data_IF_786375582732
#
_entry.id   IF_786375582732
#
_cell.length_a   1.000
_cell.length_b   1.000
_cell.length_c   1.000
_cell.angle_alpha   90.00
_cell.angle_beta   90.00
_cell.angle_gamma   90.00
#
_symmetry.space_group_name_H-M   'P 1'
#
loop_
_entity.id
_entity.type
_entity.pdbx_description
1 polymer ?
#
# COMPACT_ATOMS: atom_id res chain seq x y z
N UNK A 1 -26.97 18.65 7.03
CA UNK A 1 -27.89 17.05 7.06
C UNK A 1 -26.31 16.19 6.73
N UNK A 2 -26.07 15.31 8.04
CA UNK A 2 -24.80 14.75 8.11
C UNK A 2 -25.74 12.86 7.89
N UNK A 3 -25.35 12.43 7.20
CA UNK A 3 -25.76 11.22 6.06
C UNK A 3 -24.64 10.22 6.61
N UNK A 4 -25.16 9.18 8.14
CA UNK A 4 -24.60 7.87 8.31
C UNK A 4 -24.36 7.03 7.15
N UNK A 5 -23.44 6.68 6.92
CA UNK A 5 -23.01 5.43 5.95
C UNK A 5 -23.22 4.25 6.92
N UNK A 6 -24.03 3.24 6.65
CA UNK A 6 -24.34 2.07 7.14
C UNK A 6 -22.81 0.99 7.26
N UNK A 7 -22.84 0.79 8.75
CA UNK A 7 -22.06 -0.58 9.10
C UNK A 7 -22.99 -1.65 9.30
N UNK A 8 -22.15 -2.34 8.12
CA UNK A 8 -22.94 -3.72 8.00
C UNK A 8 -22.13 -4.71 9.64
N UNK A 9 -22.54 -4.39 10.57
CA UNK A 9 -21.82 -5.41 11.77
C UNK A 9 -22.84 -7.00 11.55
N UNK A 10 -21.29 -7.66 11.57
CA UNK A 10 -21.25 -8.83 11.43
C UNK A 10 -21.47 -9.66 13.14
N UNK A 11 -22.23 -10.63 13.05
CA UNK A 11 -22.01 -11.15 14.70
C UNK A 11 -21.45 -12.01 14.96
N UNK A 12 -19.95 -11.91 16.20
CA UNK A 12 -19.33 -13.25 15.67
C UNK A 12 -19.64 -14.78 16.20
N UNK A 13 -19.87 -15.48 15.94
CA UNK A 13 -19.88 -16.89 16.42
C UNK A 13 -19.58 -16.81 17.90
N UNK A 14 -20.68 -17.87 18.66
CA UNK A 14 -20.64 -17.71 20.18
C UNK A 14 -19.63 -19.50 20.02
N UNK A 15 -18.48 -19.35 20.26
CA UNK A 15 -17.27 -20.79 20.81
C UNK A 15 -17.56 -21.04 22.20
N UNK A 16 -17.92 -22.00 22.49
CA UNK A 16 -18.25 -22.96 23.77
C UNK A 16 -16.67 -23.24 24.55
N UNK A 17 -16.71 -23.29 25.94
CA UNK A 17 -15.29 -23.11 26.36
C UNK A 17 -15.61 -24.88 26.47
N UNK A 18 -14.10 -25.08 26.20
CA UNK A 18 -14.26 -27.19 26.83
C UNK A 18 -12.61 -26.80 27.83
N UNK A 19 -13.10 -27.44 28.78
CA UNK A 19 -11.35 -27.72 29.58
C UNK A 19 -10.97 -29.01 29.19
N UNK A 20 -9.98 -29.43 29.07
CA UNK A 20 -9.72 -30.51 29.08
C UNK A 20 -7.24 -30.59 29.24
N UNK A 21 -7.08 -30.90 30.35
CA UNK A 21 -6.22 -31.57 30.26
C UNK A 21 -4.49 -31.76 29.75
N UNK A 22 -3.33 -31.14 30.54
CA UNK A 22 -2.24 -31.28 29.49
C UNK A 22 -1.24 -32.53 29.17
N UNK A 23 -0.44 -33.06 28.53
CA UNK A 23 0.55 -33.56 28.75
C UNK A 23 1.87 -33.23 28.21
N UNK A 24 3.01 -33.29 28.90
CA UNK A 24 4.04 -32.71 28.76
C UNK A 24 5.06 -33.76 27.22
N UNK A 25 5.56 -33.82 26.60
CA UNK A 25 6.60 -34.48 25.45
C UNK A 25 7.58 -33.11 24.95
N UNK A 26 8.75 -33.00 25.49
CA UNK A 26 9.48 -32.35 24.75
C UNK A 26 10.61 -33.58 23.77
N UNK A 27 10.34 -32.83 22.23
CA UNK A 27 11.41 -33.09 21.34
C UNK A 27 12.71 -32.40 20.29
N UNK A 28 13.90 -32.85 20.73
CA UNK A 28 14.55 -32.15 19.48
C UNK A 28 14.40 -32.42 17.94
N UNK A 29 14.87 -31.20 17.40
CA UNK A 29 14.94 -31.47 15.88
C UNK A 29 15.09 -30.03 15.10
N UNK A 30 15.76 -29.94 14.28
CA UNK A 30 15.90 -29.27 12.79
C UNK A 30 14.86 -27.69 12.70
N UNK A 31 16.29 -27.01 12.29
CA UNK A 31 16.30 -26.33 10.87
C UNK A 31 15.17 -25.50 10.22
N UNK A 32 15.46 -23.99 10.39
CA UNK A 32 14.47 -23.22 9.89
C UNK A 32 15.47 -22.22 8.72
N UNK A 33 14.78 -23.11 7.20
CA UNK A 33 15.47 -22.27 6.35
C UNK A 33 15.48 -20.65 6.29
N UNK A 34 16.28 -19.33 5.53
CA UNK A 34 15.99 -18.50 5.72
C UNK A 34 14.44 -18.14 5.21
N UNK A 35 14.28 -16.82 5.60
CA UNK A 35 13.45 -15.84 5.39
C UNK A 35 13.43 -14.87 4.21
N UNK A 36 13.42 -15.01 3.20
CA UNK A 36 13.65 -14.45 1.95
C UNK A 36 12.28 -12.75 1.93
N UNK A 37 12.43 -11.97 2.78
CA UNK A 37 11.54 -11.01 2.32
C UNK A 37 11.68 -10.89 0.32
N UNK A 38 10.65 -11.22 -0.26
CA UNK A 38 10.72 -10.55 -1.29
C UNK A 38 9.61 -9.50 -1.98
N UNK A 39 10.31 -8.44 -1.74
CA UNK A 39 9.57 -7.33 -1.95
C UNK A 39 10.12 -6.12 -2.13
N UNK A 40 11.38 -6.26 -2.78
CA UNK A 40 12.51 -5.35 -4.19
C UNK A 40 13.03 -6.35 -4.49
N UNK A 41 13.58 -6.26 -5.67
CA UNK A 41 13.97 -7.49 -6.55
C UNK A 41 15.16 -8.17 -6.10
N UNK A 42 15.30 -9.50 -5.80
CA UNK A 42 16.57 -9.83 -5.79
C UNK A 42 16.96 -11.54 -6.61
N UNK A 43 17.24 -11.03 -7.41
CA UNK A 43 18.02 -11.89 -8.41
C UNK A 43 19.12 -13.17 -7.63
N UNK A 44 18.90 -14.30 -7.99
CA UNK A 44 19.54 -15.46 -7.67
C UNK A 44 20.51 -15.37 -8.23
N UNK A 45 22.02 -15.31 -7.48
CA UNK A 45 23.26 -15.33 -8.24
C UNK A 45 23.67 -16.37 -7.22
N UNK A 46 23.42 -17.48 -7.84
CA UNK A 46 24.61 -19.19 -7.41
C UNK A 46 26.04 -19.24 -8.83
N UNK A 47 26.54 -19.39 -7.77
CA UNK A 47 28.21 -19.27 -7.84
C UNK A 47 28.86 -20.65 -8.09
N UNK A 48 28.85 -20.91 -9.51
CA UNK A 48 29.50 -21.84 -9.27
C UNK A 48 31.26 -21.37 -10.67
N UNK A 49 32.17 -21.94 -10.14
CA UNK A 49 33.65 -21.80 -10.42
C UNK A 49 34.09 -21.92 -12.27
N UNK A 50 34.00 -21.03 -12.91
CA UNK A 50 34.90 -20.63 -14.36
C UNK A 50 36.02 -21.68 -14.15
N UNK A 51 35.87 -22.98 -14.86
CA UNK A 51 37.34 -23.75 -15.31
C UNK A 51 36.95 -23.27 -16.80
N UNK A 52 38.10 -22.46 -17.59
CA UNK A 52 38.42 -22.55 -18.81
C UNK A 52 38.92 -23.68 -19.55
N UNK A 53 38.64 -23.09 -21.23
CA UNK A 53 39.62 -23.78 -22.20
C UNK A 53 39.00 -24.62 -23.24
N UNK A 54 38.51 -24.47 -24.38
CA UNK A 54 38.90 -24.86 -25.72
C UNK A 54 37.90 -25.91 -26.13
N UNK A 55 37.28 -25.43 -27.56
CA UNK A 55 37.38 -26.82 -28.79
C UNK A 55 35.86 -26.47 -29.23
N UNK A 56 35.44 -26.24 -30.17
CA UNK A 56 34.42 -26.35 -30.62
C UNK A 56 34.48 -28.47 -31.65
N UNK A 57 33.44 -28.67 -31.32
CA UNK A 57 32.28 -28.43 -33.26
C UNK A 57 30.95 -28.69 -33.05
N UNK A 58 30.45 -27.94 -33.88
CA UNK A 58 28.78 -28.56 -33.99
C UNK A 58 28.92 -29.62 -34.64
N UNK A 59 27.85 -30.39 -34.88
CA UNK A 59 27.01 -30.44 -35.33
C UNK A 59 24.96 -30.88 -34.68
N UNK A 60 24.31 -30.75 -35.31
CA UNK A 60 22.85 -31.67 -35.13
C UNK A 60 21.47 -31.06 -34.84
N UNK A 61 21.30 -30.82 -35.92
CA UNK A 61 19.61 -30.42 -36.28
C UNK A 61 18.77 -31.86 -35.53
N UNK A 62 18.20 -31.41 -34.39
CA UNK A 62 17.31 -32.63 -33.76
C UNK A 62 15.86 -32.41 -33.62
N UNK A 63 14.97 -32.98 -34.40
CA UNK A 63 13.72 -32.71 -34.74
C UNK A 63 12.87 -32.60 -33.60
N UNK A 64 11.87 -31.92 -34.03
CA UNK A 64 10.58 -31.52 -32.32
C UNK A 64 9.62 -32.56 -32.76
N UNK A 65 9.95 -33.04 -31.33
CA UNK A 65 8.76 -33.73 -30.67
C UNK A 65 7.38 -33.66 -30.73
N UNK A 66 6.28 -34.35 -30.96
CA UNK A 66 4.66 -33.59 -31.05
C UNK A 66 4.97 -33.62 -29.61
N UNK A 67 3.88 -32.54 -29.20
CA UNK A 67 2.99 -31.85 -27.69
C UNK A 67 2.08 -32.77 -27.50
N UNK A 68 1.97 -33.46 -26.33
CA UNK A 68 0.88 -33.77 -25.76
C UNK A 68 -0.46 -33.12 -25.57
N UNK A 69 -1.71 -33.62 -25.60
CA UNK A 69 -2.78 -33.32 -26.11
C UNK A 69 -3.06 -32.98 -24.49
N UNK A 70 -3.99 -31.93 -24.74
CA UNK A 70 -4.54 -31.48 -22.95
C UNK A 70 -5.22 -32.49 -22.72
N UNK A 71 -5.62 -32.56 -20.96
CA UNK A 71 -6.47 -33.09 -20.82
C UNK A 71 -8.32 -33.16 -20.67
N UNK A 72 -9.10 -33.62 -20.57
CA UNK A 72 -10.42 -33.36 -20.71
C UNK A 72 -10.85 -31.94 -19.26
N UNK A 73 -12.27 -31.40 -19.85
CA UNK A 73 -12.72 -30.43 -18.91
C UNK A 73 -13.72 -31.71 -17.78
N UNK A 74 -13.49 -31.33 -16.55
CA UNK A 74 -14.91 -32.36 -16.20
C UNK A 74 -16.08 -31.55 -16.33
N UNK A 75 -17.15 -31.94 -16.82
CA UNK A 75 -18.26 -32.01 -16.54
C UNK A 75 -19.44 -31.57 -15.18
N UNK A 76 -19.83 -30.61 -14.99
CA UNK A 76 -20.82 -29.70 -14.19
C UNK A 76 -21.83 -30.88 -13.62
N UNK A 77 -21.96 -30.90 -12.63
CA UNK A 77 -22.76 -31.55 -11.74
C UNK A 77 -23.90 -30.74 -11.18
N UNK A 78 -25.12 -30.61 -11.06
CA UNK A 78 -26.53 -29.70 -11.15
C UNK A 78 -26.65 -29.72 -9.39
N UNK A 79 -27.41 -27.99 -9.60
CA UNK A 79 -27.37 -27.83 -8.35
C UNK A 79 -28.83 -27.99 -7.58
N UNK A 80 -28.77 -28.65 -6.51
CA UNK A 80 -29.98 -29.25 -6.03
C UNK A 80 -30.55 -28.90 -5.03
N UNK A 81 -31.93 -27.28 -4.99
CA UNK A 81 -32.51 -27.21 -4.13
C UNK A 81 -34.19 -26.47 -4.64
N UNK A 82 -35.12 -27.41 -4.39
CA UNK A 82 -35.81 -27.11 -5.11
C UNK A 82 -37.10 -26.86 -4.04
N UNK A 83 -37.80 -25.71 -3.82
CA UNK A 83 -39.28 -25.26 -3.41
C UNK A 83 -39.31 -25.72 -1.90
N UNK A 84 -39.85 -25.16 -1.25
CA UNK A 84 -40.91 -24.98 -0.11
C UNK A 84 -41.73 -23.58 -0.35
N UNK A 85 -43.34 -24.45 -0.19
CA UNK A 85 -44.11 -22.76 -0.37
C UNK A 85 -44.25 -22.04 0.77
N UNK A 86 -45.17 -21.70 0.51
CA UNK A 86 -46.36 -19.98 1.69
C UNK A 86 -47.39 -20.67 2.66
N UNK A 87 -46.38 -20.10 3.59
CA UNK A 87 -47.66 -20.24 5.03
C UNK A 87 -47.53 -19.03 6.13
N UNK A 88 -48.30 -18.87 6.98
CA UNK A 88 -48.60 -17.78 8.13
C UNK A 88 -48.37 -16.41 8.19
N UNK A 89 -49.37 -15.77 7.42
CA UNK A 89 -50.22 -14.49 8.16
C UNK A 89 -50.65 -14.64 9.90
N UNK A 90 -50.23 -13.82 10.37
CA UNK A 90 -50.88 -13.40 11.71
C UNK A 90 -51.09 -12.47 12.10
N UNK A 91 -52.38 -12.29 12.36
CA UNK A 91 -53.05 -11.13 12.71
C UNK A 91 -52.22 -10.21 13.96
N UNK A 92 -52.50 -8.75 13.88
CA UNK A 92 -52.10 -8.34 15.41
C UNK A 92 -53.66 -7.83 16.14
N UNK A 93 -53.75 -8.38 17.28
CA UNK A 93 -54.66 -8.16 18.33
C UNK A 93 -54.81 -6.35 18.30
N UNK A 94 -56.01 -6.39 18.41
CA UNK A 94 -56.57 -4.90 18.71
C UNK A 94 -56.18 -4.37 19.99
N UNK A 95 -55.15 -2.84 20.24
CA UNK A 95 -55.08 -2.08 21.61
C UNK A 95 -56.07 -1.69 22.11
N UNK A 96 -56.95 -1.31 22.85
CA UNK A 96 -57.97 -0.55 23.32
C UNK A 96 -57.11 1.29 23.61
N UNK A 97 -57.84 2.05 23.23
CA UNK A 97 -57.28 3.49 24.14
C UNK A 97 -57.15 3.60 25.24
N UNK A 98 -55.81 4.10 24.84
CA UNK A 98 -55.11 4.57 26.92
C UNK A 98 -55.80 6.04 27.13
N UNK A 99 -56.54 6.15 28.27
CA UNK A 99 -56.99 7.12 28.65
C UNK A 99 -55.94 8.38 28.59
N UNK A 100 -56.75 9.74 28.25
CA UNK A 100 -55.63 10.97 28.23
C UNK A 100 -55.09 11.30 29.47
N UNK A 101 -53.72 12.12 29.42
CA UNK A 101 -53.16 12.60 30.54
C UNK A 101 -53.40 13.79 31.21
N UNK A 102 -53.65 13.17 32.51
CA UNK A 102 -53.98 14.25 33.26
C UNK A 102 -52.95 15.88 33.62
N UNK A 103 -53.03 16.96 33.57
CA UNK A 103 -52.27 18.13 33.49
C UNK A 103 -50.74 18.39 34.48
N UNK A 104 -49.96 18.44 33.69
CA UNK A 104 -48.61 18.31 34.60
C UNK A 104 -48.63 19.86 34.97
N UNK A 105 -47.70 19.73 36.52
CA UNK A 105 -47.95 21.30 36.81
C UNK A 105 -46.12 21.72 36.13
N UNK A 106 -46.21 23.07 35.81
CA UNK A 106 -44.90 23.42 35.21
C UNK A 106 -43.85 22.94 35.63
N UNK A 107 -42.81 22.35 35.04
CA UNK A 107 -41.18 21.89 35.44
C UNK A 107 -40.33 23.24 35.62
N UNK A 108 -40.15 23.73 37.20
CA UNK A 108 -38.65 24.25 37.23
C UNK A 108 -37.91 24.78 36.06
N UNK A 109 -37.49 25.04 35.65
CA UNK A 109 -35.90 25.21 35.16
C UNK A 109 -35.13 24.58 35.42
N UNK A 110 -34.61 23.24 34.44
CA UNK A 110 -33.45 22.72 34.84
C UNK A 110 -32.29 23.49 34.47
N UNK A 111 -31.32 24.00 34.96
CA UNK A 111 -30.31 24.38 34.85
C UNK A 111 -29.49 23.67 33.61
N UNK A 112 -29.54 23.92 32.53
CA UNK A 112 -28.75 23.22 31.41
C UNK A 112 -27.25 23.47 32.17
N UNK A 113 -26.21 22.17 32.72
CA UNK A 113 -24.83 21.96 32.68
C UNK A 113 -25.04 22.25 30.75
N UNK A 114 -23.56 22.83 30.49
CA UNK A 114 -23.09 22.58 29.53
C UNK A 114 -22.29 21.35 29.20
N UNK A 115 -22.56 20.69 28.12
CA UNK A 115 -21.73 19.27 27.76
C UNK A 115 -20.47 19.75 28.21
N UNK A 116 -19.59 19.02 28.74
CA UNK A 116 -17.94 19.04 28.83
C UNK A 116 -17.21 19.49 27.64
N UNK A 117 -16.31 20.94 27.48
CA UNK A 117 -15.54 20.94 26.36
C UNK A 117 -14.94 19.61 25.61
N UNK A 118 -15.47 19.28 24.70
CA UNK A 118 -15.02 17.97 23.48
C UNK A 118 -13.62 18.30 23.47
N UNK A 119 -12.30 17.56 24.06
CA UNK A 119 -11.26 17.48 24.14
C UNK A 119 -11.11 17.70 22.48
N UNK A 120 -10.14 18.40 22.31
CA UNK A 120 -9.49 19.00 21.16
C UNK A 120 -8.52 17.65 20.80
N UNK A 121 -9.12 16.96 19.48
CA UNK A 121 -8.07 15.68 19.03
C UNK A 121 -6.58 16.08 19.49
N UNK A 122 -5.78 15.11 19.76
CA UNK A 122 -4.68 15.35 19.94
C UNK A 122 -3.28 15.67 18.80
N UNK A 123 -3.05 16.81 18.85
CA UNK A 123 -2.15 16.73 17.36
C UNK A 123 -1.45 15.41 17.31
N UNK A 124 -1.35 14.75 16.21
CA UNK A 124 -0.28 14.16 15.94
C UNK A 124 0.96 14.05 15.66
N UNK A 125 2.07 13.43 16.67
CA UNK A 125 3.50 13.99 16.75
C UNK A 125 4.21 13.88 15.74
N UNK A 126 5.40 14.90 15.16
CA UNK A 126 6.11 14.84 14.17
C UNK A 126 7.27 14.22 14.61
N UNK A 127 7.55 13.74 13.76
CA UNK A 127 9.16 12.84 14.18
C UNK A 127 10.14 12.74 12.67
N UNK A 128 11.26 12.81 13.07
CA UNK A 128 12.35 12.24 11.99
C UNK A 128 12.16 10.97 11.36
N UNK A 129 12.83 11.01 10.17
CA UNK A 129 12.77 9.41 9.33
C UNK A 129 13.65 8.90 10.33
N UNK A 130 14.86 9.01 11.08
CA UNK A 130 15.30 7.84 11.53
C UNK A 130 15.04 7.54 12.71
N UNK A 131 13.47 8.88 13.87
CA UNK A 131 13.03 7.81 14.51
C UNK A 131 11.70 7.17 14.30
N UNK A 132 11.53 7.68 12.89
CA UNK A 132 10.33 6.39 12.83
C UNK A 132 10.98 5.03 12.16
N UNK A 133 12.19 4.97 11.84
CA UNK A 133 12.76 4.05 11.14
C UNK A 133 13.36 3.14 12.13
N UNK A 134 13.74 3.71 13.44
CA UNK A 134 13.90 2.45 14.91
C UNK A 134 12.86 2.23 15.01
N UNK A 135 11.59 2.73 14.88
CA UNK A 135 10.09 2.28 15.54
C UNK A 135 9.98 1.16 15.30
N UNK A 136 9.02 0.28 15.92
CA UNK A 136 8.85 -0.79 15.48
C UNK A 136 7.41 -0.82 15.93
N UNK A 137 6.51 -0.51 15.34
CA UNK A 137 5.52 -0.23 15.64
C UNK A 137 4.27 -1.61 15.81
N UNK A 138 3.25 -1.78 16.85
CA UNK A 138 2.60 -2.99 16.80
C UNK A 138 1.39 -3.00 16.73
N UNK A 139 0.99 -1.60 16.03
CA UNK A 139 -0.04 -0.95 15.34
C UNK A 139 0.19 0.05 14.58
N UNK A 140 -0.99 0.26 13.42
CA UNK A 140 -0.51 1.28 12.67
C UNK A 140 -0.48 2.79 13.54
N UNK A 141 0.73 3.47 13.56
CA UNK A 141 1.30 4.35 14.13
C UNK A 141 1.36 6.06 12.95
N UNK A 142 0.97 7.26 13.14
CA UNK A 142 0.75 8.19 12.25
C UNK A 142 1.78 8.98 12.89
N UNK A 143 2.66 9.87 11.88
CA UNK A 143 3.50 10.84 12.55
C UNK A 143 3.30 11.92 10.95
N UNK A 144 3.81 13.02 11.08
CA UNK A 144 4.02 14.57 10.30
C UNK A 144 5.18 14.02 10.41
N UNK A 145 6.03 14.13 8.70
CA UNK A 145 7.63 14.69 9.00
C UNK A 145 7.79 15.91 9.82
N UNK A 146 8.76 15.65 9.85
CA UNK A 146 9.63 17.09 11.15
C UNK A 146 9.89 18.13 10.48
N UNK A 147 10.62 17.51 8.86
CA UNK A 147 10.93 18.27 8.16
C UNK A 147 10.13 19.28 7.59
N UNK A 148 9.40 18.60 6.84
CA UNK A 148 8.27 18.75 6.20
C UNK A 148 6.56 18.12 6.37
N UNK A 149 5.83 19.36 7.24
CA UNK A 149 4.49 18.80 8.11
C UNK A 149 3.56 18.63 6.98
N UNK A 150 3.72 18.90 5.77
CA UNK A 150 2.93 18.41 4.56
C UNK A 150 3.08 17.05 3.87
N UNK A 151 3.69 16.37 4.86
CA UNK A 151 3.78 14.79 4.25
C UNK A 151 3.59 14.29 5.48
N UNK A 152 2.19 13.38 5.24
CA UNK A 152 1.83 12.45 6.15
C UNK A 152 2.51 10.96 6.48
N UNK A 153 2.76 10.46 7.64
CA UNK A 153 3.72 9.03 7.64
C UNK A 153 2.62 8.15 8.35
N UNK A 154 2.11 6.75 7.39
CA UNK A 154 2.07 5.86 8.24
C UNK A 154 2.90 4.68 8.36
N UNK A 155 2.59 4.69 9.36
CA UNK A 155 3.59 3.30 9.90
C UNK A 155 3.46 2.02 10.63
N UNK A 156 3.35 1.15 8.91
CA UNK A 156 2.23 -0.40 9.64
C UNK A 156 3.00 -0.71 10.45
N UNK A 157 2.45 -2.08 11.19
CA UNK A 157 3.02 -2.38 11.41
C UNK A 157 3.70 -4.11 10.91
N UNK A 158 3.03 -4.25 9.91
CA UNK A 158 3.39 -5.13 8.97
C UNK A 158 3.78 -4.96 7.95
N UNK A 159 4.21 -5.20 6.70
CA UNK A 159 4.43 -5.54 5.11
C UNK A 159 2.74 -6.23 4.98
N UNK A 160 1.91 -6.80 5.68
CA UNK A 160 0.70 -7.57 5.25
C UNK A 160 -0.40 -6.63 5.80
N UNK A 161 -0.13 -5.52 6.93
CA UNK A 161 -0.91 -4.41 6.86
C UNK A 161 -1.25 -3.45 6.33
N UNK A 162 0.08 -3.06 5.42
CA UNK A 162 0.06 -1.90 4.54
C UNK A 162 -0.17 -2.81 3.44
N UNK A 163 -0.22 -3.68 2.93
CA UNK A 163 -0.65 -4.46 1.88
C UNK A 163 -1.98 -4.23 1.83
N UNK A 164 -3.08 -4.79 2.88
CA UNK A 164 -4.40 -4.67 2.84
C UNK A 164 -4.92 -3.28 2.88
N UNK A 165 -4.50 -2.19 3.38
CA UNK A 165 -4.58 -1.18 3.57
C UNK A 165 -4.30 -0.45 2.07
N UNK A 166 -3.11 -0.57 1.49
CA UNK A 166 -2.98 0.34 0.26
C UNK A 166 -2.75 -0.36 -0.96
N UNK A 167 -3.00 -1.72 -1.33
CA UNK A 167 -1.98 -1.82 -2.53
C UNK A 167 -3.06 -1.90 -3.59
N UNK A 168 -4.64 -1.81 -3.11
CA UNK A 168 -5.30 -1.42 -4.05
C UNK A 168 -5.46 0.05 -4.42
N UNK A 169 -4.63 0.82 -3.84
CA UNK A 169 -4.74 2.33 -4.45
C UNK A 169 -3.73 2.00 -5.13
N UNK A 170 -2.56 1.44 -4.69
CA UNK A 170 -0.97 0.94 -5.72
C UNK A 170 -1.45 0.58 -7.36
N UNK A 171 -2.53 0.10 -7.50
CA UNK A 171 -2.90 -0.71 -8.28
C UNK A 171 -3.81 0.00 -9.36
N UNK A 172 -4.68 1.06 -8.71
CA UNK A 172 -5.23 1.75 -9.45
C UNK A 172 -4.17 3.31 -10.00
N UNK A 173 -3.23 3.92 -9.19
CA UNK A 173 -2.29 4.65 -9.47
C UNK A 173 -1.37 4.38 -10.39
N UNK A 174 -0.28 3.28 -10.15
CA UNK A 174 0.83 3.04 -10.35
C UNK A 174 0.94 2.17 -11.17
N UNK A 175 0.21 0.61 -11.69
CA UNK A 175 0.32 -0.31 -11.94
C UNK A 175 -0.36 -0.72 -13.53
N UNK A 176 0.65 -1.14 -14.41
CA UNK A 176 0.50 -0.79 -15.95
C UNK A 176 -0.39 -2.14 -16.22
N UNK A 177 -0.79 -3.09 -15.14
CA UNK A 177 -1.60 -4.55 -16.08
C UNK A 177 -2.61 -4.08 -15.04
N UNK A 178 -2.64 -3.00 -14.53
CA UNK A 178 -4.14 -2.71 -13.58
C UNK A 178 -4.84 -1.78 -13.96
N UNK A 179 -6.47 -1.81 -14.14
CA UNK A 179 -7.46 -0.83 -14.23
C UNK A 179 -6.87 0.37 -14.10
N UNK A 180 -6.68 1.46 -14.61
CA UNK A 180 -6.53 2.70 -14.08
C UNK A 180 -8.14 3.31 -13.93
N UNK A 181 -9.24 3.28 -14.50
CA UNK A 181 -10.58 3.98 -14.38
C UNK A 181 -11.37 3.24 -12.83
N UNK A 182 -11.17 2.13 -12.42
CA UNK A 182 -11.82 1.73 -11.52
C UNK A 182 -10.95 0.87 -10.48
N UNK A 183 -11.79 0.76 -8.96
CA UNK A 183 -11.01 0.48 -8.10
C UNK A 183 -11.14 -1.27 -8.24
N UNK A 184 -10.00 -2.33 -8.01
CA UNK A 184 -10.38 -3.71 -8.31
C UNK A 184 -11.19 -4.30 -6.75
N UNK A 185 -11.87 -5.20 -7.02
CA UNK A 185 -11.81 -5.84 -5.31
C UNK A 185 -10.31 -6.76 -4.87
N UNK A 186 -10.41 -7.05 -3.92
CA UNK A 186 -9.46 -7.82 -3.44
C UNK A 186 -8.87 -9.05 -3.59
N UNK A 187 -10.36 -10.00 -4.39
CA UNK A 187 -9.87 -11.12 -5.35
C UNK A 187 -9.62 -10.78 -6.40
N UNK A 188 -10.24 -9.82 -7.20
CA UNK A 188 -9.52 -9.64 -8.66
C UNK A 188 -7.40 -9.09 -8.68
N UNK A 189 -7.05 -7.94 -7.54
CA UNK A 189 -6.29 -7.84 -7.03
C UNK A 189 -5.14 -9.03 -6.72
N UNK A 190 -5.44 -9.82 -5.93
CA UNK A 190 -4.88 -11.50 -5.90
C UNK A 190 -4.61 -11.85 -6.66
N UNK A 191 -6.24 -12.33 -7.38
CA UNK A 191 -5.21 -12.56 -8.78
C UNK A 191 -4.34 -12.14 -9.81
N UNK A 192 -4.18 -10.82 -9.85
CA UNK A 192 -3.68 -10.24 -10.30
C UNK A 192 -2.04 -9.93 -10.11
N UNK A 193 -1.93 -9.98 -8.79
CA UNK A 193 -0.41 -9.97 -7.92
C UNK A 193 0.00 -11.19 -8.49
N UNK A 194 -1.01 -12.23 -8.32
CA UNK A 194 -0.33 -13.73 -8.58
C UNK A 194 -0.26 -14.27 -9.89
N UNK A 195 -1.09 -13.68 -10.77
CA UNK A 195 -0.52 -13.85 -12.09
C UNK A 195 1.13 -13.07 -12.66
N UNK A 196 1.36 -12.36 -11.85
CA UNK A 196 2.39 -11.34 -12.05
C UNK A 196 3.42 -12.33 -11.32
N UNK A 197 3.40 -13.06 -10.40
CA UNK A 197 4.56 -14.51 -9.43
C UNK A 197 5.21 -13.43 -8.42
N UNK A 198 4.42 -12.50 -7.99
CA UNK A 198 4.29 -11.71 -7.09
C UNK A 198 3.82 -12.54 -5.69
N UNK A 199 4.53 -11.66 -4.83
CA UNK A 199 3.22 -11.76 -3.53
C UNK A 199 2.72 -10.26 -3.00
N UNK A 200 1.44 -11.02 -2.42
CA UNK A 200 0.57 -9.86 -1.86
C UNK A 200 1.32 -8.81 -0.90
N UNK A 201 1.69 -9.52 0.04
CA UNK A 201 2.58 -8.44 1.21
C UNK A 201 3.45 -7.85 0.67
N UNK A 202 4.16 -8.37 -0.03
CA UNK A 202 5.65 -7.58 -0.16
C UNK A 202 5.32 -6.88 -1.67
N UNK A 203 4.44 -6.85 -2.76
CA UNK A 203 3.40 -6.38 -3.65
C UNK A 203 4.67 -4.97 -3.73
N UNK A 204 4.71 -4.15 -2.16
CA UNK A 204 5.32 -3.05 -2.25
C UNK A 204 5.91 -2.82 -0.86
N UNK A 205 7.10 -1.99 -0.94
CA UNK A 205 8.24 -1.88 0.31
C UNK A 205 7.23 -0.56 1.19
N UNK A 206 6.90 0.24 0.62
CA UNK A 206 6.24 1.69 0.49
C UNK A 206 5.53 2.20 -0.25
N UNK A 207 4.75 3.07 0.14
CA UNK A 207 3.90 3.71 -0.56
C UNK A 207 3.91 5.34 -0.68
N UNK A 208 3.65 5.74 -1.43
CA UNK A 208 3.42 7.22 -2.06
C UNK A 208 2.14 7.61 -2.57
N UNK A 209 1.27 8.83 -1.95
CA UNK A 209 0.03 9.44 -2.74
C UNK A 209 0.24 11.04 -2.72
N UNK A 210 -0.29 11.34 -3.29
CA UNK A 210 -0.79 12.85 -3.41
C UNK A 210 -2.58 12.60 -2.79
N UNK A 211 -3.06 13.88 -2.48
CA UNK A 211 -4.47 13.90 -1.99
C UNK A 211 -5.49 13.97 -2.81
N UNK A 212 -4.92 14.33 -4.01
CA UNK A 212 -5.56 13.52 -5.44
C UNK A 212 -5.94 12.09 -5.86
N UNK A 213 -4.68 11.54 -5.72
CA UNK A 213 -4.55 10.07 -6.14
C UNK A 213 -5.57 9.36 -4.90
N UNK A 214 -5.66 9.99 -3.48
CA UNK A 214 -6.29 9.18 -3.01
C UNK A 214 -7.64 9.61 -2.99
N UNK A 215 -8.41 10.90 -3.41
CA UNK A 215 -9.16 11.33 -3.28
C UNK A 215 -10.22 10.56 -4.47
N UNK A 216 -9.38 10.22 -5.46
CA UNK A 216 -9.72 9.54 -6.99
C UNK A 216 -10.19 7.94 -6.13
N UNK A 217 -9.32 7.53 -5.42
CA UNK A 217 -9.18 6.43 -5.37
C UNK A 217 -10.56 6.09 -4.45
N UNK A 218 -10.60 6.77 -2.86
CA UNK A 218 -11.85 6.14 -2.12
C UNK A 218 -13.11 7.12 -2.92
N UNK A 219 -12.95 7.54 -3.70
CA UNK A 219 -14.33 8.22 -4.66
C UNK A 219 -14.76 7.07 -5.31
N UNK A 220 -14.06 6.50 -6.08
CA UNK A 220 -14.13 5.32 -6.84
C UNK A 220 -14.46 3.53 -6.01
N UNK A 221 -13.84 3.75 -5.33
CA UNK A 221 -14.27 2.67 -3.74
C UNK A 221 -15.56 2.52 -3.15
N UNK A 222 -16.02 3.72 -3.28
CA UNK A 222 -17.49 3.97 -3.07
C UNK A 222 -18.71 2.97 -3.33
N UNK A 223 -18.04 2.35 -4.71
CA UNK A 223 -18.95 1.65 -5.91
C UNK A 223 -18.39 0.01 -5.41
N UNK A 224 -17.04 -0.06 -4.94
CA UNK A 224 -17.20 -1.26 -4.60
C UNK A 224 -16.61 -1.95 -3.68
N UNK A 225 -16.89 -0.97 -2.21
CA UNK A 225 -16.60 -1.25 -1.28
C UNK A 225 -15.24 -0.76 -0.76
N UNK A 226 -15.07 -0.43 0.67
CA UNK A 226 -14.49 0.09 1.51
C UNK A 226 -13.65 -0.85 2.16
N UNK A 227 -12.53 -1.53 2.48
CA UNK A 227 -12.73 -2.49 3.63
C UNK A 227 -12.14 -1.55 4.55
N UNK A 228 -12.21 -2.85 5.68
CA UNK A 228 -11.40 -2.27 6.80
C UNK A 228 -10.71 -1.66 7.45
N UNK A 229 -9.51 -1.94 6.75
CA UNK A 229 -8.45 -1.22 6.91
C UNK A 229 -8.35 0.47 5.77
N UNK A 230 -8.93 0.34 4.93
CA UNK A 230 -9.13 1.41 3.87
C UNK A 230 -9.57 2.33 4.72
N UNK A 231 -11.01 1.72 5.40
CA UNK A 231 -11.93 2.69 6.11
C UNK A 231 -10.83 3.48 7.46
N UNK A 232 -9.85 2.40 8.06
CA UNK A 232 -9.02 3.40 9.44
C UNK A 232 -8.53 4.24 8.44
N UNK A 233 -7.59 3.83 6.95
CA UNK A 233 -6.66 5.10 6.32
C UNK A 233 -7.61 6.48 6.17
N UNK A 234 -8.80 5.85 5.52
CA UNK A 234 -9.52 7.40 5.20
C UNK A 234 -9.80 8.08 6.07
N UNK A 235 -10.44 7.75 7.38
CA UNK A 235 -10.69 8.26 8.91
C UNK A 235 -9.61 9.39 9.14
N UNK A 236 -8.16 8.31 8.85
CA UNK A 236 -6.98 9.04 9.19
C UNK A 236 -6.57 10.24 8.14
N UNK A 237 -7.05 10.00 6.89
CA UNK A 237 -7.01 11.18 5.96
C UNK A 237 -7.98 12.30 6.65
N UNK A 238 -8.99 12.17 6.68
CA UNK A 238 -9.77 12.99 6.77
C UNK A 238 -9.91 13.97 7.84
N UNK A 239 -9.32 13.28 9.19
CA UNK A 239 -9.13 14.09 10.42
C UNK A 239 -7.66 14.89 10.43
N UNK A 240 -6.70 14.39 9.53
CA UNK A 240 -5.66 15.19 9.29
C UNK A 240 -5.74 16.05 7.67
N UNK A 241 -6.87 16.22 7.39
CA UNK A 241 -7.42 17.42 6.30
C UNK A 241 -6.39 16.80 5.16
N UNK A 242 -6.14 15.90 5.06
CA UNK A 242 -5.55 15.23 3.37
C UNK A 242 -6.64 15.27 2.37
N UNK A 243 -7.38 14.69 2.72
CA UNK A 243 -8.90 13.96 2.55
C UNK A 243 -10.15 15.44 3.11
N UNK A 244 -10.97 15.67 1.85
CA UNK A 244 -11.68 16.60 2.19
C UNK A 244 -13.14 15.65 1.70
N UNK A 245 -14.74 15.82 2.42
CA UNK A 245 -15.57 15.72 2.08
C UNK A 245 -16.15 16.26 0.60
N UNK A 246 -16.65 16.17 -0.64
CA UNK A 246 -16.88 16.45 -1.66
C UNK A 246 -18.51 16.43 -1.96
N UNK A 247 -19.02 17.19 -2.80
CA UNK A 247 -20.69 16.87 -2.93
C UNK A 247 -20.83 15.70 -3.46
N UNK A 248 -19.70 14.63 -4.29
CA UNK A 248 -19.64 13.38 -5.31
C UNK A 248 -18.19 13.21 -4.70
N UNK A 249 -18.19 12.08 -3.54
CA UNK A 249 -17.17 11.22 -3.11
C UNK A 249 -16.04 12.35 -2.29
N UNK A 250 -14.78 12.60 -2.92
CA UNK A 250 -13.98 13.19 -1.58
C UNK A 250 -13.21 14.26 -2.56
N UNK A 251 -12.25 15.12 -1.81
CA UNK A 251 -11.23 15.85 -2.75
C UNK A 251 -10.33 16.10 -1.95
N UNK A 252 -9.27 16.44 -2.66
CA UNK A 252 -7.55 16.46 -2.03
C UNK A 252 -7.60 17.53 -1.01
N UNK A 253 -6.92 17.91 0.23
CA UNK A 253 -7.04 18.61 0.97
C UNK A 253 -6.46 20.02 0.85
N UNK A 254 -6.65 20.99 1.69
CA UNK A 254 -5.61 22.25 1.02
C UNK A 254 -4.78 22.68 2.39
N UNK A 255 -3.51 22.75 2.10
CA UNK A 255 -2.68 23.33 1.58
C UNK A 255 -2.55 21.07 0.48
N UNK A 256 -1.92 21.59 -0.69
CA UNK A 256 -1.84 20.17 -1.13
C UNK A 256 -0.58 19.30 0.13
N UNK A 257 -0.98 18.20 0.20
CA UNK A 257 -0.58 17.10 1.41
C UNK A 257 -0.05 15.92 0.37
N UNK A 258 1.13 14.91 0.76
CA UNK A 258 1.63 13.72 0.63
C UNK A 258 1.40 12.78 1.90
N UNK A 259 1.10 11.67 1.49
CA UNK A 259 0.87 10.46 2.29
C UNK A 259 2.18 9.70 1.97
N UNK A 260 2.69 9.32 2.80
CA UNK A 260 3.94 7.90 2.91
C UNK A 260 3.99 7.17 3.36
N UNK A 261 4.11 5.55 3.43
CA UNK A 261 4.07 4.44 4.13
C UNK A 261 5.39 4.13 4.70
N UNK A 262 5.62 3.55 5.80
CA UNK A 262 6.41 2.23 5.75
C UNK A 262 6.15 1.15 6.61
N UNK A 263 6.48 0.18 6.67
CA UNK A 263 6.41 -1.40 7.36
C UNK A 263 7.26 -2.01 8.01
N UNK A 264 6.19 -2.55 9.20
CA UNK A 264 7.52 -3.38 10.07
C UNK A 264 8.02 -5.31 9.49
N UNK A 265 9.41 -4.72 9.11
CA UNK A 265 9.80 -5.45 8.46
C UNK A 265 10.58 -6.96 9.52
N UNK A 266 9.79 -8.33 9.69
CA UNK A 266 9.94 -9.41 9.92
C UNK A 266 12.01 -9.82 9.79
N UNK A 267 12.73 -9.38 10.05
CA UNK A 267 14.05 -9.99 9.98
C UNK A 267 14.71 -9.10 11.11
N UNK A 268 16.32 -9.59 11.18
CA UNK A 268 17.24 -9.02 12.52
C UNK A 268 17.09 -7.47 12.50
N UNK A 269 17.34 -7.42 13.60
CA UNK A 269 16.65 -5.70 14.25
C UNK A 269 17.30 -4.92 13.40
N UNK A 270 18.59 -4.87 13.21
CA UNK A 270 19.43 -4.29 12.96
C UNK A 270 19.27 -4.09 11.53
N UNK A 271 19.34 -5.16 11.11
CA UNK A 271 19.12 -4.76 9.51
C UNK A 271 17.33 -4.10 8.96
N UNK A 272 16.67 -4.78 9.93
CA UNK A 272 15.29 -4.12 9.69
C UNK A 272 15.66 -2.62 9.47
N UNK A 273 16.17 -2.16 10.76
CA UNK A 273 16.44 -0.45 10.62
C UNK A 273 16.88 -0.33 9.65
N UNK A 274 17.53 -0.65 9.33
CA UNK A 274 18.73 -0.53 8.08
C UNK A 274 17.72 -0.14 6.81
N UNK A 275 16.92 -1.44 6.32
CA UNK A 275 16.23 -1.70 5.45
C UNK A 275 14.89 -0.18 5.39
N UNK A 276 14.34 -0.43 6.79
CA UNK A 276 13.35 0.94 6.83
C UNK A 276 13.81 2.52 6.29
N UNK A 277 15.30 2.41 6.97
CA UNK A 277 15.56 4.05 6.72
C UNK A 277 15.51 4.16 5.35
N UNK A 278 16.07 3.32 4.67
CA UNK A 278 16.39 3.03 3.13
C UNK A 278 15.33 3.11 2.23
N UNK A 279 14.19 2.60 2.95
CA UNK A 279 12.51 2.67 2.29
C UNK A 279 12.33 3.97 2.76
N UNK A 280 12.25 4.93 4.33
CA UNK A 280 12.18 5.52 4.67
C UNK A 280 12.45 6.92 3.62
N UNK A 281 13.66 7.06 3.42
CA UNK A 281 14.06 7.41 2.54
C UNK A 281 14.03 8.16 1.30
N UNK A 282 13.50 6.55 0.63
CA UNK A 282 13.25 6.71 -1.00
C UNK A 282 11.35 7.32 -0.63
N UNK A 283 10.58 6.66 0.22
CA UNK A 283 9.40 7.28 0.38
C UNK A 283 9.42 8.97 1.04
N UNK A 284 9.82 9.16 1.23
CA UNK A 284 9.79 11.30 2.06
C UNK A 284 10.43 11.83 0.72
N UNK A 285 11.36 11.42 -0.47
CA UNK A 285 11.55 11.90 -1.54
C UNK A 285 10.13 12.32 -2.49
N UNK A 286 9.04 11.22 -2.66
CA UNK A 286 8.02 11.24 -3.17
C UNK A 286 7.68 12.28 -2.14
N UNK A 287 7.33 12.18 -0.86
CA UNK A 287 6.58 13.41 -0.05
C UNK A 287 6.79 14.71 -0.29
N UNK A 288 8.48 15.03 -1.04
CA UNK A 288 8.61 15.99 -1.18
C UNK A 288 8.28 16.66 -2.34
N UNK A 289 8.55 15.60 -3.34
CA UNK A 289 7.79 15.78 -5.27
C UNK A 289 6.37 16.23 -5.11
N UNK A 290 5.74 15.53 -4.13
CA UNK A 290 4.36 16.27 -4.25
C UNK A 290 3.99 17.97 -3.59
N UNK A 291 4.47 18.17 -2.69
CA UNK A 291 4.67 18.90 -1.56
C UNK A 291 5.42 20.49 -2.28
N UNK A 292 6.68 20.21 -2.53
CA UNK A 292 7.81 21.12 -3.05
C UNK A 292 7.66 21.72 -4.69
N UNK A 293 7.26 22.51 -4.79
CA UNK A 293 6.45 22.60 -6.34
C UNK A 293 7.86 23.08 -7.36
N UNK A 294 8.90 23.77 -6.53
CA UNK A 294 10.27 24.10 -7.19
C UNK A 294 10.93 22.89 -6.82
N UNK A 295 11.00 21.73 -5.93
CA UNK A 295 11.66 20.46 -6.46
C UNK A 295 11.27 19.81 -6.91
N UNK A 296 9.71 20.02 -7.56
CA UNK A 296 8.87 18.99 -8.31
C UNK A 296 10.02 19.59 -9.76
N UNK A 297 9.57 20.70 -9.71
CA UNK A 297 10.01 21.38 -11.49
C UNK A 297 11.47 21.16 -11.57
N UNK A 298 12.23 20.98 -10.69
CA UNK A 298 13.80 20.57 -10.87
C UNK A 298 14.05 18.78 -11.24
N UNK A 299 12.85 18.79 -10.33
CA UNK A 299 13.43 16.89 -11.43
C UNK A 299 12.53 16.60 -13.05
N UNK A 300 11.23 17.62 -13.03
CA UNK A 300 11.11 17.60 -14.14
C UNK A 300 11.85 18.05 -15.38
N UNK A 301 12.32 19.31 -14.57
CA UNK A 301 13.54 19.84 -15.90
C UNK A 301 15.05 18.82 -16.05
N UNK A 302 15.80 17.93 -14.95
CA UNK A 302 16.46 16.90 -15.13
C UNK A 302 16.34 15.77 -15.69
N UNK A 303 14.62 15.42 -15.91
CA UNK A 303 14.27 14.46 -16.81
C UNK A 303 14.42 14.68 -18.10
N UNK A 304 14.10 16.08 -18.71
CA UNK A 304 13.44 16.52 -20.41
C UNK A 304 14.43 16.92 -20.29
N UNK A 305 15.55 17.54 -19.81
CA UNK A 305 16.98 18.58 -20.30
C UNK A 305 18.29 17.92 -19.60
N UNK A 306 18.40 17.51 -18.43
CA UNK A 306 19.20 16.56 -17.36
C UNK A 306 19.84 15.34 -18.56
N UNK A 307 18.73 14.32 -18.40
CA UNK A 307 19.08 13.40 -19.09
C UNK A 307 18.88 13.01 -21.08
N UNK A 308 19.62 12.49 -21.39
CA UNK A 308 19.92 12.36 -22.70
C UNK A 308 18.30 11.02 -22.73
N UNK A 309 17.77 11.14 -24.01
CA UNK A 309 16.96 10.01 -24.65
C UNK A 309 17.03 8.64 -24.20
N UNK A 310 18.55 8.28 -24.11
CA UNK A 310 18.95 6.68 -23.98
C UNK A 310 19.11 6.56 -22.18
N UNK A 311 19.19 7.57 -21.67
CA UNK A 311 19.54 7.65 -20.32
C UNK A 311 17.83 7.88 -19.23
N UNK A 312 16.87 7.61 -19.85
CA UNK A 312 15.28 8.17 -19.96
C UNK A 312 14.73 6.91 -20.30
N UNK A 313 15.08 6.45 -21.12
CA UNK A 313 15.11 5.02 -21.76
C UNK A 313 15.62 3.85 -20.58
N UNK A 314 16.86 3.87 -19.94
CA UNK A 314 17.09 3.59 -19.07
C UNK A 314 16.78 2.72 -18.01
N UNK A 315 15.99 4.25 -17.23
CA UNK A 315 14.63 4.07 -16.15
C UNK A 315 13.38 3.72 -16.14
N UNK A 316 13.02 4.05 -17.38
CA UNK A 316 12.02 3.62 -18.26
C UNK A 316 11.72 2.35 -18.39
N UNK A 317 12.69 1.40 -18.82
CA UNK A 317 13.35 0.33 -18.78
C UNK A 317 13.27 -0.54 -17.30
N UNK A 318 13.99 -0.09 -16.54
CA UNK A 318 13.58 -0.13 -14.79
C UNK A 318 12.78 0.10 -14.85
N UNK A 319 11.66 0.63 -14.56
CA UNK A 319 10.40 0.84 -13.78
C UNK A 319 9.25 -0.09 -14.91
N UNK A 320 9.04 -0.06 -16.20
CA UNK A 320 8.55 -1.15 -16.79
C UNK A 320 8.69 -2.74 -16.37
N UNK A 321 10.03 -3.36 -15.79
CA UNK A 321 9.87 -4.53 -15.50
C UNK A 321 9.76 -4.55 -13.76
N UNK A 322 9.53 -3.47 -13.13
CA UNK A 322 8.86 -3.35 -12.10
C UNK A 322 7.47 -2.91 -11.66
N UNK A 323 7.28 -3.03 -13.18
CA UNK A 323 5.31 -3.38 -13.28
C UNK A 323 4.77 -1.96 -13.31
N UNK A 324 5.21 -0.91 -12.98
CA UNK A 324 5.04 0.23 -13.25
C UNK A 324 4.53 0.89 -14.46
N UNK A 325 2.82 2.18 -14.38
CA UNK A 325 2.56 2.15 -15.75
C UNK A 325 3.97 3.82 -16.35
N UNK A 326 4.69 3.22 -17.22
CA UNK A 326 5.11 3.91 -17.29
C UNK A 326 5.40 5.15 -18.88
N UNK A 327 3.78 5.06 -19.17
CA UNK A 327 3.01 6.00 -20.16
C UNK A 327 2.41 6.95 -19.37
N UNK A 328 2.68 6.80 -17.50
CA UNK A 328 2.06 8.30 -16.86
C UNK A 328 3.76 8.58 -17.00
N UNK A 329 3.80 9.43 -17.28
CA UNK A 329 5.30 10.49 -17.33
C UNK A 329 5.46 11.27 -15.91
N UNK A 330 4.63 11.77 -15.25
CA UNK A 330 4.66 12.53 -14.03
C UNK A 330 4.88 11.24 -12.80
N UNK A 331 4.40 9.87 -12.58
CA UNK A 331 4.63 9.01 -12.09
C UNK A 331 6.46 8.71 -12.64
N UNK A 332 6.76 8.29 -13.81
CA UNK A 332 8.46 8.21 -14.20
C UNK A 332 9.09 9.03 -13.68
N UNK A 333 9.10 9.82 -13.29
CA UNK A 333 9.77 11.20 -13.09
C UNK A 333 9.96 10.90 -11.72
N UNK A 334 8.56 11.07 -10.87
CA UNK A 334 8.46 10.96 -9.39
C UNK A 334 9.61 9.77 -8.70
N UNK A 335 9.42 8.91 -9.50
CA UNK A 335 9.89 6.77 -9.05
C UNK A 335 11.60 7.17 -9.88
N UNK A 336 11.74 8.17 -10.56
CA UNK A 336 13.34 8.30 -11.42
C UNK A 336 14.38 8.95 -10.02
N UNK A 337 13.60 10.10 -9.87
CA UNK A 337 14.14 11.25 -8.72
C UNK A 337 14.27 10.11 -6.97
N UNK A 338 13.55 9.73 -6.58
CA UNK A 338 13.48 9.15 -5.31
C UNK A 338 14.67 7.49 -5.46
N UNK A 339 14.41 7.11 -6.85
CA UNK A 339 15.63 5.60 -6.72
C UNK A 339 17.01 6.69 -6.78
N UNK A 340 16.98 7.44 -8.25
CA UNK A 340 18.46 8.48 -8.05
C UNK A 340 18.97 8.51 -7.52
N UNK A 341 18.24 9.70 -6.71
CA UNK A 341 18.82 10.84 -5.77
C UNK A 341 18.60 10.46 -4.28
N UNK A 342 17.43 9.52 -3.89
CA UNK A 342 17.38 9.27 -2.28
C UNK A 342 16.91 7.69 -2.14
N UNK A 343 17.92 6.66 -3.24
CA UNK A 343 18.05 5.63 -2.52
C UNK A 343 19.16 4.88 -2.38
N UNK A 344 20.01 4.97 -1.23
CA UNK A 344 21.62 4.96 -1.41
C UNK A 344 21.94 3.20 -1.67
N UNK A 345 20.76 2.31 -1.04
CA UNK A 345 21.46 1.09 -0.81
C UNK A 345 20.95 0.15 -2.24
N UNK A 346 22.42 -0.20 -2.61
CA UNK A 346 22.47 -1.28 -3.81
C UNK A 346 21.41 -2.43 -3.65
N UNK A 347 21.19 -2.53 -2.78
CA UNK A 347 20.06 -4.35 -2.34
C UNK A 347 18.81 -3.07 -2.57
N UNK A 348 18.17 -2.39 -3.12
CA UNK A 348 17.28 -1.32 -3.48
C UNK A 348 17.36 -0.98 -4.95
N UNK A 349 18.27 -0.12 -5.31
CA UNK A 349 18.74 0.33 -6.49
C UNK A 349 20.29 0.46 -6.28
N UNK A 350 20.49 0.02 -7.91
CA UNK A 350 22.37 -0.12 -7.87
C UNK A 350 22.58 -0.26 -9.57
N UNK A 351 23.77 0.00 -10.33
CA UNK A 351 23.89 -0.17 -11.19
C UNK A 351 23.40 -1.11 -12.11
N UNK A 352 23.63 -1.86 -11.97
CA UNK A 352 22.96 -3.36 -11.96
C UNK A 352 21.37 -3.47 -12.63
N UNK A 353 20.78 -2.77 -11.46
CA UNK A 353 19.24 -2.88 -11.66
C UNK A 353 18.77 -2.15 -12.86
N UNK A 354 19.59 -0.44 -13.41
CA UNK A 354 19.80 0.03 -14.07
C UNK A 354 20.18 0.01 -15.54
N UNK A 355 20.89 -1.39 -15.32
CA UNK A 355 21.94 -1.98 -16.45
C UNK A 355 22.56 -1.31 -17.09
N UNK A 356 23.99 -0.70 -16.19
CA UNK A 356 24.54 0.66 -16.57
C UNK A 356 25.91 -0.10 -15.52
N UNK A 357 27.30 0.69 -15.63
CA UNK A 357 28.42 0.91 -15.24
C UNK A 357 28.00 1.12 -13.36
N UNK A 358 28.88 1.00 -12.19
CA UNK A 358 28.78 1.80 -11.12
C UNK A 358 29.35 2.95 -11.57
N UNK A 359 30.19 3.42 -12.18
CA UNK A 359 30.89 4.94 -12.64
C UNK A 359 29.49 5.86 -13.18
N UNK A 360 29.05 4.97 -13.99
CA UNK A 360 27.43 5.65 -15.49
C UNK A 360 27.14 5.67 -13.97
N UNK A 361 26.47 5.12 -13.32
CA UNK A 361 25.55 5.70 -11.86
C UNK A 361 26.11 6.93 -11.19
N UNK A 362 27.24 6.44 -10.47
CA UNK A 362 27.81 7.23 -10.18
C UNK A 362 27.58 9.05 -10.59
N UNK A 363 27.84 9.30 -12.03
CA UNK A 363 27.45 10.12 -13.32
C UNK A 363 26.46 10.45 -13.17
N UNK A 364 25.71 9.65 -13.25
CA UNK A 364 24.21 9.96 -13.44
C UNK A 364 23.36 11.01 -11.93
N UNK A 365 23.54 10.14 -10.42
CA UNK A 365 23.74 10.53 -9.06
C UNK A 365 23.93 12.14 -9.35
N UNK A 366 25.51 12.37 -9.80
CA UNK A 366 26.42 13.44 -9.25
C UNK A 366 25.82 15.06 -10.62
N UNK A 367 25.31 14.23 -11.43
CA UNK A 367 24.28 15.44 -12.33
C UNK A 367 22.93 15.98 -11.34
N UNK A 368 22.43 14.61 -11.42
CA UNK A 368 21.21 15.07 -10.29
C UNK A 368 21.57 16.10 -9.02
N UNK A 369 22.41 15.77 -8.40
CA UNK A 369 23.03 16.58 -7.45
C UNK A 369 22.83 18.15 -7.31
N UNK A 370 23.49 18.10 -8.90
CA UNK A 370 23.65 19.45 -9.23
C UNK A 370 22.81 20.05 -9.50
N UNK A 371 21.49 19.75 -10.13
CA UNK A 371 21.02 20.52 -10.75
C UNK A 371 19.29 20.21 -10.29
N UNK A 372 19.36 19.60 -9.13
CA UNK A 372 17.71 19.09 -8.10
C UNK A 372 18.67 19.57 -6.76
N UNK A 373 17.89 20.76 -6.04
CA UNK A 373 18.00 20.61 -4.86
C UNK A 373 17.69 19.70 -3.70
N UNK A 374 18.67 19.49 -2.98
CA UNK A 374 18.71 18.47 -1.97
C UNK A 374 17.65 19.04 -1.14
N UNK A 375 16.61 18.34 -0.63
CA UNK A 375 15.52 18.50 -0.17
C UNK A 375 16.48 18.59 1.67
N UNK A 376 16.20 19.06 3.02
CA UNK A 376 16.62 19.36 4.13
C UNK A 376 16.68 17.81 4.42
N UNK A 377 17.08 17.23 5.26
CA UNK A 377 17.44 16.00 6.35
C UNK A 377 17.52 14.92 5.42
N UNK A 378 18.13 15.02 3.70
CA UNK A 378 18.31 14.11 3.08
C UNK A 378 19.65 13.85 3.18
#
# INVERSE_FOLDING_TARGET
>A
MARRLPVTADRPPRRRANRGHGVLWGFLGAGVAGLLVGGLFWLDAQSGPSRGLAGQPSPSVAAAAPTPAPPPVPTAAPDPFTTIGPEGSAALPDLAPTPAPEPATPPTPATIIAPPPTATPAAIPRATLEQIATNQPTKLTVYRAAHNPRVLILDFPSLHAQAVALNRVAALTEKKDAPHDRVLSDSELRGLISAAGKNYDTYYGGHDYDGTALARFFTLAEGVGITVAEGEVLEILLKQKVLRVADKGFSAGEPVQAVISVAGIATDEDKAIELRRDILRHEMAHGEFFTQVFFRAACDDFWRNGLSAAERKLFTRFLDKAGYDTKNEPLVINEMQAYLGFTPSAALFGARQLGVSEQTLADLRARFREAVPNPADF
#
